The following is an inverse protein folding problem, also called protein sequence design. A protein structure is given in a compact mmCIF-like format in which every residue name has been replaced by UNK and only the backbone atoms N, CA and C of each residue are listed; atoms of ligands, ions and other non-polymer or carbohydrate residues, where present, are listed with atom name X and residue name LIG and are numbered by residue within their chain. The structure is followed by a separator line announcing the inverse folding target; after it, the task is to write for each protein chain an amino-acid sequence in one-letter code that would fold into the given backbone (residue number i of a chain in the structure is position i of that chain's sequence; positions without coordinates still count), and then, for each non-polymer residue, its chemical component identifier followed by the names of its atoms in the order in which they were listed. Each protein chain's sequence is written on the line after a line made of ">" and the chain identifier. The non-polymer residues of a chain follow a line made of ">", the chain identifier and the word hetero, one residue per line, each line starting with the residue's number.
data_IF_053615465487
#
_entry.id   IF_053615465487
#
_cell.length_a   1.000
_cell.length_b   1.000
_cell.length_c   1.000
_cell.angle_alpha   90.00
_cell.angle_beta   90.00
_cell.angle_gamma   90.00
#
_symmetry.space_group_name_H-M   'P 1'
#
loop_
_entity.id
_entity.type
_entity.pdbx_description
1 polymer ?
#
# COMPACT_ATOMS: atom_id res chain seq x y z
N UNK A 1 -14.93 44.75 -16.59
CA UNK A 1 -13.90 44.06 -15.09
C UNK A 1 -13.51 42.53 -15.30
N UNK A 2 -12.37 42.30 -16.00
CA UNK A 2 -12.09 41.18 -15.99
C UNK A 2 -11.40 40.35 -14.79
N UNK A 3 -12.66 39.65 -14.30
CA UNK A 3 -11.60 38.19 -13.49
C UNK A 3 -10.17 38.30 -13.87
N UNK A 4 -9.56 38.66 -13.33
CA UNK A 4 -8.32 37.52 -12.88
C UNK A 4 -8.67 35.94 -12.98
N UNK A 5 -8.13 35.82 -14.48
CA UNK A 5 -8.12 33.99 -14.46
C UNK A 5 -6.69 33.79 -13.12
N UNK A 6 -6.91 33.28 -12.28
CA UNK A 6 -5.90 32.95 -11.17
C UNK A 6 -5.17 31.61 -12.03
N UNK A 7 -3.62 31.59 -12.35
CA UNK A 7 -3.11 30.43 -12.59
C UNK A 7 -3.27 29.19 -11.90
N UNK A 8 -4.18 28.78 -13.10
CA UNK A 8 -4.75 26.93 -12.32
C UNK A 8 -3.38 26.59 -11.99
N UNK A 9 -3.06 26.16 -10.53
CA UNK A 9 -1.89 25.02 -10.52
C UNK A 9 -2.02 24.01 -10.99
N UNK A 10 -0.93 23.44 -11.70
CA UNK A 10 -0.66 22.27 -12.36
C UNK A 10 -0.25 21.10 -11.08
N UNK A 11 -0.78 20.42 -10.88
CA UNK A 11 -0.36 19.29 -9.01
C UNK A 11 -0.17 17.69 -10.32
N UNK A 12 1.18 17.11 -9.89
CA UNK A 12 1.30 15.93 -10.24
C UNK A 12 0.75 14.95 -9.42
N UNK A 13 -0.19 14.38 -9.29
CA UNK A 13 -0.82 12.85 -8.48
C UNK A 13 0.07 11.48 -8.88
N UNK A 14 0.93 11.06 -7.81
CA UNK A 14 1.78 10.07 -7.84
C UNK A 14 1.08 8.61 -7.66
N UNK A 15 0.52 7.67 -8.42
CA UNK A 15 -0.11 6.70 -7.53
C UNK A 15 0.93 5.33 -8.05
N UNK A 16 1.37 4.92 -6.51
CA UNK A 16 1.88 3.32 -6.72
C UNK A 16 1.46 2.39 -7.73
N UNK A 17 2.37 1.56 -8.45
CA UNK A 17 1.63 0.97 -9.36
C UNK A 17 1.88 -0.56 -8.94
N UNK A 18 0.42 -0.85 -8.15
CA UNK A 18 0.51 -2.03 -7.49
C UNK A 18 -0.79 -2.84 -8.68
N UNK A 19 -0.92 -2.62 -9.54
CA UNK A 19 -1.95 -3.06 -11.03
C UNK A 19 -1.52 -2.63 -12.42
N UNK A 20 -1.76 -3.35 -13.27
CA UNK A 20 -1.23 -2.93 -14.90
C UNK A 20 -1.69 -1.26 -14.85
N UNK A 21 -1.00 -0.65 -15.29
CA UNK A 21 -1.17 0.91 -16.18
C UNK A 21 -2.62 1.47 -16.63
N UNK A 22 -3.16 0.36 -17.71
CA UNK A 22 -4.48 0.37 -17.61
C UNK A 22 -5.71 0.56 -16.93
N UNK A 23 -5.16 -0.85 -15.93
CA UNK A 23 -6.30 -0.94 -14.74
C UNK A 23 -6.13 0.45 -13.15
N UNK A 24 -5.18 0.78 -13.52
CA UNK A 24 -4.70 1.93 -12.54
C UNK A 24 -5.45 2.83 -13.01
N UNK A 25 -5.03 3.38 -14.33
CA UNK A 25 -5.86 4.75 -15.00
C UNK A 25 -7.16 4.63 -14.67
N UNK A 26 -7.62 3.61 -15.02
CA UNK A 26 -8.98 3.44 -15.08
C UNK A 26 -9.72 3.47 -14.00
N UNK A 27 -8.89 3.22 -12.70
CA UNK A 27 -9.74 3.38 -11.17
C UNK A 27 -9.35 5.10 -10.88
N UNK A 28 -8.03 5.62 -10.94
CA UNK A 28 -7.96 6.28 -10.55
C UNK A 28 -7.82 8.07 -11.16
N UNK A 29 -7.83 7.86 -12.85
CA UNK A 29 -7.87 8.96 -13.08
C UNK A 29 -9.46 9.71 -13.33
N UNK A 30 -10.61 9.09 -13.22
CA UNK A 30 -11.89 9.83 -12.95
C UNK A 30 -11.57 9.95 -11.39
N UNK A 31 -10.90 9.55 -10.21
CA UNK A 31 -11.13 10.14 -9.29
C UNK A 31 -9.93 11.26 -8.75
N UNK A 32 -9.26 11.26 -9.59
CA UNK A 32 -8.14 12.69 -10.03
C UNK A 32 -8.74 13.66 -10.80
N UNK A 33 -9.81 13.75 -11.39
CA UNK A 33 -10.49 14.38 -12.37
C UNK A 33 -11.65 15.33 -11.22
N UNK A 34 -11.96 14.34 -10.61
CA UNK A 34 -12.96 14.88 -9.29
C UNK A 34 -12.32 15.67 -8.32
N UNK A 35 -11.46 15.48 -8.05
CA UNK A 35 -10.36 15.90 -7.05
C UNK A 35 -9.76 17.23 -7.93
N UNK A 36 -9.60 17.64 -9.23
CA UNK A 36 -9.51 18.33 -9.57
C UNK A 36 -10.47 19.50 -9.67
N UNK A 37 -11.87 18.94 -10.12
CA UNK A 37 -13.10 19.55 -10.30
C UNK A 37 -13.29 20.63 -8.76
N UNK A 38 -13.07 19.37 -7.68
CA UNK A 38 -13.87 20.46 -6.33
C UNK A 38 -12.64 21.34 -5.78
N UNK A 39 -11.33 21.17 -6.34
CA UNK A 39 -10.04 21.79 -5.96
C UNK A 39 -10.24 22.95 -6.80
N UNK A 40 -10.41 23.18 -8.03
CA UNK A 40 -10.17 24.16 -8.94
C UNK A 40 -8.67 23.73 -9.86
N UNK A 41 -7.83 22.96 -9.42
CA UNK A 41 -6.48 22.86 -9.92
C UNK A 41 -6.52 21.60 -10.58
N UNK A 42 -5.80 21.80 -11.52
CA UNK A 42 -5.35 20.67 -12.97
C UNK A 42 -4.28 19.63 -12.05
N UNK A 43 -5.02 18.45 -12.01
CA UNK A 43 -4.29 17.23 -11.45
C UNK A 43 -4.35 16.09 -12.18
N UNK A 44 -2.75 15.70 -12.30
CA UNK A 44 -2.40 14.87 -13.46
C UNK A 44 -1.84 13.53 -12.65
N UNK A 45 -2.60 12.48 -13.19
CA UNK A 45 -2.38 10.94 -12.85
C UNK A 45 -1.00 11.05 -13.49
N UNK A 46 0.18 10.68 -12.54
CA UNK A 46 1.43 10.06 -12.63
C UNK A 46 1.56 8.92 -11.88
N UNK A 47 2.30 7.38 -12.58
CA UNK A 47 2.70 6.36 -12.17
C UNK A 47 4.05 6.34 -12.78
N UNK A 48 4.61 4.69 -12.54
CA UNK A 48 5.80 4.23 -12.95
C UNK A 48 5.62 2.85 -13.55
N UNK A 49 6.56 2.50 -14.02
CA UNK A 49 6.66 1.16 -14.67
C UNK A 49 7.01 0.05 -13.15
N UNK A 50 7.46 0.24 -12.29
CA UNK A 50 7.77 -0.55 -11.20
C UNK A 50 7.65 0.58 -10.26
N UNK A 51 7.80 -0.53 -8.84
CA UNK A 51 7.68 0.12 -7.67
C UNK A 51 8.89 0.94 -7.18
N UNK A 52 9.71 0.47 -7.52
CA UNK A 52 11.47 0.87 -7.64
C UNK A 52 11.63 2.04 -8.16
N UNK A 53 11.33 2.43 -9.57
CA UNK A 53 11.26 3.66 -10.18
C UNK A 53 10.03 4.45 -9.45
N UNK A 54 9.11 4.17 -9.00
CA UNK A 54 7.66 5.50 -8.39
C UNK A 54 8.70 5.84 -6.92
N UNK A 55 9.35 4.99 -6.00
CA UNK A 55 10.13 5.46 -4.31
C UNK A 55 11.51 6.51 -5.46
N UNK A 56 12.25 6.24 -6.41
CA UNK A 56 13.07 6.79 -6.97
C UNK A 56 12.62 8.15 -7.20
N UNK A 57 11.44 7.70 -7.88
CA UNK A 57 10.73 9.69 -8.32
C UNK A 57 10.21 10.54 -7.06
N UNK A 58 9.65 9.56 -5.60
CA UNK A 58 9.13 10.60 -4.96
C UNK A 58 10.55 11.25 -4.14
N UNK A 59 11.48 10.28 -4.30
CA UNK A 59 12.94 10.50 -2.97
C UNK A 59 13.46 12.02 -4.06
N UNK A 60 13.39 12.44 -5.48
CA UNK A 60 13.55 12.80 -6.23
C UNK A 60 12.19 13.92 -6.04
N UNK A 61 11.01 14.32 -5.57
CA UNK A 61 10.02 14.58 -5.38
C UNK A 61 9.39 15.24 -6.28
N UNK A 62 9.21 14.26 -7.50
CA UNK A 62 8.19 14.53 -8.91
C UNK A 62 7.06 14.37 -8.90
N UNK A 63 6.41 13.95 -7.82
CA UNK A 63 5.47 14.17 -7.48
C UNK A 63 4.59 15.25 -5.71
N UNK A 64 3.66 16.15 -6.54
CA UNK A 64 3.22 16.95 -5.81
C UNK A 64 2.02 16.28 -4.74
N UNK A 65 1.53 15.19 -5.01
CA UNK A 65 0.44 14.44 -4.29
C UNK A 65 0.94 13.22 -4.26
N UNK A 66 0.95 12.05 -3.69
CA UNK A 66 1.32 10.69 -3.76
C UNK A 66 0.39 9.67 -3.07
N UNK A 67 -0.20 9.01 -3.62
CA UNK A 67 -0.61 7.67 -3.06
C UNK A 67 0.33 6.46 -3.04
N UNK A 68 0.60 6.47 -1.57
CA UNK A 68 2.28 5.16 -1.64
C UNK A 68 1.71 3.93 -0.06
N UNK A 69 2.47 2.73 -0.45
CA UNK A 69 2.44 2.25 0.86
C UNK A 69 2.92 2.89 2.26
N UNK A 70 2.50 2.52 3.30
CA UNK A 70 3.34 2.61 4.90
C UNK A 70 4.35 2.78 4.72
N UNK A 71 5.39 1.63 4.14
CA UNK A 71 6.77 1.62 4.39
C UNK A 71 7.36 2.81 3.49
N UNK A 72 6.67 2.69 2.27
CA UNK A 72 7.29 3.85 1.43
C UNK A 72 6.51 5.60 2.00
N UNK A 73 5.74 5.56 2.67
CA UNK A 73 5.84 6.87 3.12
C UNK A 73 6.43 7.38 4.47
N UNK A 74 7.04 6.27 5.15
CA UNK A 74 7.77 6.77 6.09
C UNK A 74 9.35 7.18 5.91
N UNK A 75 9.61 6.46 4.45
CA UNK A 75 10.67 6.75 4.25
C UNK A 75 10.70 7.93 3.58
N UNK A 76 9.64 8.65 2.59
CA UNK A 76 9.38 9.68 1.84
C UNK A 76 9.94 10.87 3.12
N UNK A 77 8.69 10.43 4.00
CA UNK A 77 8.27 11.65 4.82
C UNK A 77 9.77 11.99 5.52
N UNK A 78 10.51 11.36 5.75
CA UNK A 78 12.24 11.61 6.17
C UNK A 78 13.09 12.18 5.36
N UNK A 79 12.49 11.69 3.50
CA UNK A 79 13.09 12.96 2.70
C UNK A 79 11.99 12.23 1.51
N UNK A 80 12.38 13.12 0.80
CA UNK A 80 12.34 14.55 0.79
C UNK A 80 11.54 15.21 2.05
N UNK A 81 10.98 15.09 2.62
CA UNK A 81 10.01 15.45 3.88
C UNK A 81 8.10 15.46 3.29
N UNK A 82 7.50 14.52 3.03
CA UNK A 82 6.19 14.24 2.26
C UNK A 82 5.46 14.36 2.94
N UNK A 83 4.56 15.02 3.25
CA UNK A 83 3.34 15.19 4.94
C UNK A 83 2.18 14.20 4.59
N UNK A 84 1.47 13.74 5.42
CA UNK A 84 0.26 13.38 5.46
C UNK A 84 -0.55 13.80 5.03
N UNK A 85 -1.28 13.50 4.48
CA UNK A 85 -2.88 14.54 3.97
C UNK A 85 -4.14 13.49 4.70
N UNK A 86 -4.20 12.39 4.35
CA UNK A 86 -5.14 11.48 4.48
C UNK A 86 -5.08 9.85 4.66
N UNK A 87 -5.68 9.46 5.18
CA UNK A 87 -6.00 7.98 5.04
C UNK A 87 -7.04 6.94 4.77
N UNK A 88 -6.96 6.03 4.14
CA UNK A 88 -8.15 5.29 3.54
C UNK A 88 -9.11 5.31 5.70
N UNK A 89 -10.32 5.34 5.38
CA UNK A 89 -11.12 5.63 6.42
C UNK A 89 -11.86 4.13 6.99
N UNK A 90 -11.08 4.23 8.47
CA UNK A 90 -11.73 2.60 9.31
C UNK A 90 -10.55 1.31 8.68
N UNK A 91 -9.44 1.94 7.77
CA UNK A 91 -8.51 0.77 6.82
C UNK A 91 -7.69 0.64 7.77
N UNK A 92 -7.36 -0.94 8.39
CA UNK A 92 -6.15 -1.68 8.64
C UNK A 92 -5.17 -2.41 7.77
N UNK A 93 -4.13 -2.57 7.82
CA UNK A 93 -3.48 -3.39 6.46
C UNK A 93 -2.99 -4.72 7.43
N UNK A 94 -2.88 -5.84 7.57
CA UNK A 94 -2.40 -7.33 8.27
C UNK A 94 -1.26 -7.96 7.10
N UNK A 95 -0.73 -8.29 7.33
CA UNK A 95 -0.15 -10.02 6.88
C UNK A 95 -0.59 -10.99 7.03
N UNK A 96 -0.96 -12.14 6.29
CA UNK A 96 -1.14 -13.39 6.61
C UNK A 96 0.55 -14.39 6.57
N UNK A 97 0.69 -15.45 7.41
CA UNK A 97 1.29 -16.33 7.33
C UNK A 97 0.80 -17.41 6.74
N UNK A 98 0.24 -18.38 5.52
CA UNK A 98 -0.59 -19.40 5.13
C UNK A 98 0.89 -20.56 4.99
N UNK A 99 0.09 -22.07 5.63
CA UNK A 99 1.11 -23.33 5.13
C UNK A 99 -0.64 -24.26 4.66
N UNK A 100 0.21 -24.99 4.13
CA UNK A 100 -1.10 -26.35 3.94
C UNK A 100 -2.06 -26.56 4.78
N UNK A 101 -3.12 -27.30 4.71
CA UNK A 101 -4.00 -27.37 5.70
C UNK A 101 -3.88 -28.52 6.79
N UNK A 102 -3.21 -29.59 5.74
CA UNK A 102 -2.78 -30.64 6.15
C UNK A 102 -1.36 -30.52 7.13
N UNK A 103 -0.26 -29.60 6.75
CA UNK A 103 0.70 -29.21 7.47
C UNK A 103 0.63 -29.50 8.75
N UNK A 104 2.04 -30.04 9.54
CA UNK A 104 2.53 -30.21 10.54
C UNK A 104 2.46 -28.91 11.67
N UNK A 105 3.11 -27.66 10.71
CA UNK A 105 3.01 -26.68 11.49
C UNK A 105 1.85 -25.65 12.23
N UNK A 106 2.18 -25.15 13.32
CA UNK A 106 1.37 -25.33 13.94
C UNK A 106 1.26 -23.72 14.61
N UNK A 107 2.49 -23.10 15.10
CA UNK A 107 2.86 -22.05 14.67
C UNK A 107 3.95 -21.24 14.01
N UNK A 108 4.59 -19.84 14.21
CA UNK A 108 5.10 -19.47 13.53
C UNK A 108 6.64 -19.98 13.63
N UNK A 109 7.13 -20.12 14.98
CA UNK A 109 7.79 -21.17 15.68
C UNK A 109 9.18 -22.31 14.43
N UNK A 110 7.54 -23.34 14.17
CA UNK A 110 7.97 -24.75 13.89
C UNK A 110 8.46 -24.14 12.00
N UNK A 111 8.61 -23.01 12.04
CA UNK A 111 8.72 -22.42 10.66
C UNK A 111 9.95 -22.18 10.63
N UNK A 112 10.86 -22.45 11.53
CA UNK A 112 12.50 -22.20 12.12
C UNK A 112 13.32 -23.08 11.18
N UNK A 113 14.03 -22.35 10.19
CA UNK A 113 15.03 -22.91 9.29
C UNK A 113 14.51 -23.56 7.72
N UNK A 114 13.13 -22.79 7.94
CA UNK A 114 12.20 -23.28 6.91
C UNK A 114 12.38 -22.26 5.61
N UNK A 115 12.02 -22.67 4.49
CA UNK A 115 11.89 -21.56 3.43
C UNK A 115 10.38 -21.04 3.11
N UNK A 116 10.07 -20.04 3.22
CA UNK A 116 8.54 -19.17 3.56
C UNK A 116 8.60 -18.64 1.97
N UNK A 117 7.66 -18.46 1.19
CA UNK A 117 7.33 -17.74 -0.20
C UNK A 117 7.02 -16.40 -0.16
N UNK A 118 7.58 -15.49 -0.60
CA UNK A 118 6.80 -14.16 -0.68
C UNK A 118 6.73 -13.87 -2.09
N UNK A 119 5.81 -12.56 -2.14
CA UNK A 119 5.45 -12.18 -3.86
C UNK A 119 6.90 -11.71 -4.32
N UNK A 120 7.22 -10.58 -3.45
CA UNK A 120 8.35 -9.50 -3.82
C UNK A 120 8.88 -9.01 -2.63
N UNK A 121 9.77 -8.37 -2.82
CA UNK A 121 10.67 -7.65 -1.57
C UNK A 121 10.55 -6.78 -0.60
N UNK A 122 9.52 -6.01 -1.55
CA UNK A 122 8.93 -4.39 -1.33
C UNK A 122 7.21 -4.61 -0.72
N UNK A 123 6.97 -6.18 -1.09
CA UNK A 123 5.68 -6.00 -0.88
C UNK A 123 5.14 -5.68 0.81
N UNK A 124 4.92 -4.53 0.91
CA UNK A 124 4.38 -3.71 2.43
C UNK A 124 4.02 -5.34 3.44
N UNK A 125 2.70 -5.45 2.93
CA UNK A 125 1.97 -6.11 3.83
C UNK A 125 2.32 -7.80 3.65
N UNK A 126 2.60 -8.03 2.89
CA UNK A 126 2.66 -9.56 2.28
C UNK A 126 4.24 -10.15 2.50
N UNK A 127 4.88 -9.48 2.47
CA UNK A 127 6.93 -9.54 2.71
C UNK A 127 7.13 -8.96 3.81
N UNK A 128 7.31 -7.52 4.22
CA UNK A 128 7.93 -6.61 5.07
C UNK A 128 6.98 -6.89 6.39
N UNK A 129 5.81 -7.10 6.47
CA UNK A 129 4.65 -7.50 8.01
C UNK A 129 5.66 -8.81 8.46
N UNK A 130 5.36 -9.60 7.49
CA UNK A 130 5.57 -10.88 7.75
C UNK A 130 7.03 -11.04 8.29
N UNK A 131 8.26 -11.13 7.34
CA UNK A 131 9.28 -10.88 7.52
C UNK A 131 9.91 -10.23 9.09
N UNK A 132 9.18 -8.82 9.45
CA UNK A 132 9.08 -8.37 10.60
C UNK A 132 8.36 -8.89 11.87
N UNK A 133 7.68 -10.03 11.64
CA UNK A 133 7.26 -10.60 12.73
C UNK A 133 8.23 -11.64 13.04
N UNK A 134 8.54 -12.51 11.84
CA UNK A 134 9.58 -13.64 12.21
C UNK A 134 10.60 -13.29 12.97
N UNK A 135 11.03 -11.88 12.56
CA UNK A 135 12.70 -11.01 13.20
C UNK A 135 11.83 -10.86 14.58
N UNK A 136 11.12 -10.15 14.95
CA UNK A 136 10.63 -9.75 15.85
C UNK A 136 10.38 -11.08 17.43
N UNK A 137 10.44 -11.55 16.72
CA UNK A 137 10.44 -13.55 17.50
C UNK A 137 11.68 -14.14 17.75
N UNK A 138 12.71 -14.13 16.60
CA UNK A 138 14.16 -14.55 17.09
C UNK A 138 13.69 -15.42 15.52
N UNK A 139 13.07 -15.70 14.70
CA UNK A 139 12.74 -16.93 13.95
C UNK A 139 13.59 -17.01 12.81
N UNK A 140 14.32 -17.81 12.13
CA UNK A 140 14.93 -17.82 11.33
C UNK A 140 14.29 -17.65 10.39
N UNK A 141 13.97 -17.61 9.01
CA UNK A 141 13.89 -18.17 7.69
C UNK A 141 14.53 -17.69 6.64
N UNK A 142 14.14 -18.79 5.41
CA UNK A 142 15.14 -18.19 4.11
C UNK A 142 13.56 -17.58 3.40
N UNK A 143 13.90 -16.58 2.70
CA UNK A 143 12.78 -16.22 1.97
C UNK A 143 12.60 -16.34 0.35
N UNK A 144 12.26 -16.34 0.18
CA UNK A 144 12.02 -17.36 -1.37
C UNK A 144 11.22 -16.02 -2.08
N UNK A 145 11.27 -15.18 -2.91
CA UNK A 145 10.76 -14.39 -3.96
C UNK A 145 10.10 -15.03 -5.05
N UNK A 146 8.91 -15.16 -5.62
CA UNK A 146 8.17 -15.80 -6.80
C UNK A 146 7.29 -14.94 -7.64
N UNK A 147 7.71 -13.71 -7.47
CA UNK A 147 6.89 -12.98 -8.46
C UNK A 147 5.55 -11.98 -8.25
N UNK A 148 4.59 -13.11 -8.29
CA UNK A 148 3.41 -12.76 -8.10
C UNK A 148 2.93 -13.58 -6.73
N UNK A 149 1.70 -12.59 -5.96
CA UNK A 149 1.04 -13.08 -4.79
C UNK A 149 0.32 -14.37 -4.69
N UNK A 150 -0.24 -14.72 -6.31
CA UNK A 150 -1.23 -15.95 -6.32
C UNK A 150 -0.61 -17.19 -6.30
N UNK A 151 0.98 -16.59 -7.17
CA UNK A 151 2.03 -17.90 -7.04
C UNK A 151 2.98 -18.37 -6.07
N UNK A 152 2.41 -17.34 -5.15
CA UNK A 152 2.86 -18.15 -3.20
C UNK A 152 2.05 -18.87 -2.47
N UNK A 153 0.49 -19.01 -2.96
CA UNK A 153 -0.57 -19.65 -2.70
C UNK A 153 -0.81 -20.90 -3.27
N UNK A 154 -0.32 -20.90 -5.05
CA UNK A 154 -0.58 -22.05 -5.49
C UNK A 154 1.08 -23.11 -4.70
N UNK A 155 2.14 -22.62 -4.71
CA UNK A 155 3.23 -23.57 -4.30
C UNK A 155 3.44 -23.83 -3.62
N UNK A 156 2.50 -23.12 -1.92
CA UNK A 156 2.15 -23.42 -0.79
C UNK A 156 1.34 -24.71 -0.62
N UNK A 157 -0.16 -24.37 -1.77
CA UNK A 157 -1.27 -25.76 -1.97
C UNK A 157 -0.58 -26.63 -2.37
N UNK A 158 0.08 -26.68 -3.64
CA UNK A 158 0.81 -28.35 -3.92
C UNK A 158 1.85 -28.35 -2.97
N UNK A 159 2.58 -27.98 -2.36
CA UNK A 159 3.57 -28.40 -1.23
C UNK A 159 4.88 -28.41 -1.39
N UNK A 160 5.19 -27.47 -2.44
CA UNK A 160 6.39 -26.90 -2.89
C UNK A 160 7.20 -26.13 -2.43
N UNK A 161 6.21 -25.29 -1.33
CA UNK A 161 6.82 -24.80 -0.30
C UNK A 161 5.94 -24.43 0.71
N UNK A 162 6.62 -24.65 2.23
CA UNK A 162 6.15 -25.16 3.33
C UNK A 162 5.52 -24.17 3.78
N UNK A 163 5.72 -22.92 3.85
CA UNK A 163 4.71 -21.47 3.58
C UNK A 163 5.04 -20.10 3.01
N UNK A 164 3.69 -19.73 3.42
CA UNK A 164 3.91 -18.03 2.34
C UNK A 164 3.18 -16.78 2.71
N UNK A 165 3.94 -16.02 2.49
CA UNK A 165 3.52 -14.83 2.89
C UNK A 165 2.12 -14.19 1.88
N UNK A 166 1.00 -13.76 2.71
CA UNK A 166 0.02 -13.03 2.08
C UNK A 166 -0.84 -11.94 2.52
N UNK A 167 -2.03 -11.68 2.33
CA UNK A 167 -2.81 -10.55 2.41
C UNK A 167 -4.03 -11.03 2.63
N UNK A 168 -5.08 -10.49 3.35
CA UNK A 168 -6.30 -11.25 3.40
C UNK A 168 -7.51 -11.11 1.83
N UNK A 169 -7.07 -10.08 1.63
CA UNK A 169 -7.53 -9.44 0.34
C UNK A 169 -7.47 -10.49 -0.55
N UNK A 170 -5.82 -10.35 -1.58
CA UNK A 170 -5.10 -11.61 -2.22
C UNK A 170 -6.04 -12.95 -1.92
N UNK A 171 -5.40 -13.58 -0.70
CA UNK A 171 -5.86 -15.11 -0.18
C UNK A 171 -7.75 -15.67 -0.72
N UNK A 172 -8.36 -14.09 -0.30
CA UNK A 172 -9.78 -14.13 -0.45
C UNK A 172 -10.72 -14.40 -1.74
N UNK A 173 -9.78 -14.01 -3.04
CA UNK A 173 -9.71 -13.31 -3.68
C UNK A 173 -9.23 -14.79 -4.85
N UNK A 174 -8.50 -15.80 -4.09
CA UNK A 174 -8.20 -17.03 -5.09
C UNK A 174 -9.16 -18.03 -5.26
N UNK A 175 -9.23 -18.79 -5.89
CA UNK A 175 -10.18 -19.98 -6.47
C UNK A 175 -10.58 -20.63 -4.76
N UNK A 176 -11.38 -21.28 -4.89
CA UNK A 176 -11.41 -22.38 -3.99
C UNK A 176 -10.55 -23.48 -3.70
N UNK A 177 -10.23 -23.96 -4.74
CA UNK A 177 -9.48 -25.14 -5.02
C UNK A 177 -8.30 -25.06 -4.74
N UNK A 178 -7.88 -23.85 -4.35
CA UNK A 178 -6.17 -23.52 -3.97
C UNK A 178 -6.41 -23.19 -2.59
N UNK A 179 -7.68 -22.13 -1.47
CA UNK A 179 -7.72 -20.99 -0.72
C UNK A 179 -8.56 -22.86 0.52
N UNK A 180 -9.05 -24.10 0.07
CA UNK A 180 -9.72 -25.41 0.90
C UNK A 180 -8.09 -26.24 1.32
N UNK A 181 -6.78 -26.21 0.26
CA UNK A 181 -6.16 -26.74 0.21
C UNK A 181 -5.20 -26.12 1.85
N UNK A 182 -5.34 -24.72 1.93
CA UNK A 182 -4.45 -23.75 2.61
C UNK A 182 -5.42 -23.46 4.11
N UNK A 183 -4.47 -22.61 4.83
CA UNK A 183 -5.06 -22.27 6.25
C UNK A 183 -3.92 -21.33 6.27
N UNK A 184 -4.53 -20.69 7.35
CA UNK A 184 -3.74 -19.43 7.82
C UNK A 184 -3.43 -20.12 9.02
N UNK A 185 -1.79 -19.84 9.35
CA UNK A 185 -0.95 -20.01 10.35
C UNK A 185 -1.12 -18.86 11.39
N UNK A 186 -0.72 -17.84 10.89
CA UNK A 186 -0.84 -16.68 11.54
C UNK A 186 -1.40 -15.26 10.98
N UNK A 187 -1.72 -14.34 11.46
CA UNK A 187 -1.75 -12.71 11.12
C UNK A 187 -0.97 -12.21 12.20
N UNK A 188 -0.46 -11.07 10.92
CA UNK A 188 0.54 -10.00 11.74
C UNK A 188 -0.77 -8.95 12.20
N UNK A 189 0.07 -8.40 13.62
CA UNK A 189 -0.83 -6.65 13.97
C UNK A 189 -1.31 -5.95 12.71
N UNK A 190 -2.42 -5.07 13.28
CA UNK A 190 -2.90 -4.57 12.79
C UNK A 190 -1.88 -3.05 12.17
N UNK A 191 -1.85 -2.42 10.83
CA UNK A 191 -1.10 -1.13 10.87
C UNK A 191 -1.67 -0.35 10.27
N UNK A 192 -1.19 0.88 10.27
CA UNK A 192 -1.58 2.03 9.65
C UNK A 192 -1.67 1.82 7.73
N UNK A 193 -2.66 2.06 7.07
CA UNK A 193 -2.83 2.11 6.13
C UNK A 193 -2.43 3.07 4.46
N UNK A 194 -2.55 2.84 3.77
CA UNK A 194 -1.69 3.84 2.55
C UNK A 194 -1.91 4.98 2.64
N UNK A 195 -0.99 5.87 2.69
CA UNK A 195 -0.76 7.51 2.96
C UNK A 195 -1.33 8.34 0.94
N UNK A 196 -1.93 9.51 1.68
CA UNK A 196 -1.94 9.99 0.72
C UNK A 196 -1.11 11.07 1.31
N UNK A 197 -0.68 11.41 0.73
CA UNK A 197 0.89 12.32 0.77
C UNK A 197 1.14 13.39 0.09
N UNK A 198 1.15 14.92 0.39
CA UNK A 198 1.40 15.48 -0.25
C UNK A 198 3.17 16.23 -0.23
N UNK A 199 3.83 17.05 -1.13
CA UNK A 199 6.02 17.22 -1.18
C UNK A 199 5.67 18.53 0.19
N UNK A 200 6.58 19.00 0.60
CA UNK A 200 6.94 19.94 1.33
C UNK A 200 6.48 21.47 -0.14
N UNK A 201 7.12 21.16 -0.89
CA UNK A 201 6.34 22.84 -1.40
C UNK A 201 5.24 22.86 -1.70
N UNK A 202 4.02 22.14 -1.19
CA UNK A 202 2.64 22.33 -1.43
C UNK A 202 2.13 23.00 -0.19
N UNK A 203 1.60 24.20 -0.92
CA UNK A 203 1.31 25.57 0.28
C UNK A 203 0.21 24.66 1.35
N UNK A 204 -0.21 25.34 2.63
CA UNK A 204 -1.32 25.22 3.60
C UNK A 204 -2.69 25.46 3.15
N UNK A 205 -2.98 26.11 2.02
CA UNK A 205 -4.35 26.10 1.50
C UNK A 205 -4.70 24.94 0.04
N UNK A 206 -3.40 25.04 -0.55
CA UNK A 206 -3.73 23.99 -1.82
C UNK A 206 -4.27 22.46 -0.51
N UNK A 207 -3.41 21.99 0.27
CA UNK A 207 -3.46 21.06 1.31
C UNK A 207 -4.76 20.69 1.72
N UNK A 208 -5.51 22.11 2.22
CA UNK A 208 -6.07 22.10 3.17
C UNK A 208 -7.42 21.91 1.68
N UNK A 209 -7.44 22.24 1.10
CA UNK A 209 -8.05 22.55 -0.57
C UNK A 209 -8.37 20.66 -1.04
N UNK A 210 -7.13 20.26 -0.70
CA UNK A 210 -7.43 18.64 -1.17
C UNK A 210 -7.99 17.76 -0.36
N UNK A 211 -8.05 18.35 0.83
CA UNK A 211 -8.29 17.42 2.11
C UNK A 211 -9.61 17.86 2.21
N UNK A 212 -10.03 18.62 2.19
CA UNK A 212 -11.73 18.63 2.25
C UNK A 212 -12.54 17.78 0.78
N UNK A 213 -11.59 17.90 -0.02
CA UNK A 213 -12.56 17.55 -1.46
C UNK A 213 -12.20 16.05 -1.12
N UNK A 214 -11.03 15.38 -0.58
CA UNK A 214 -10.94 13.95 0.13
C UNK A 214 -11.90 13.08 0.83
N UNK A 215 -12.22 14.20 1.64
CA UNK A 215 -13.04 14.24 3.08
C UNK A 215 -14.97 13.96 2.64
N UNK A 216 -15.01 15.11 1.57
CA UNK A 216 -16.32 14.90 0.68
C UNK A 216 -16.78 14.02 -0.05
N UNK A 217 -15.83 12.93 -0.34
CA UNK A 217 -16.37 12.13 -1.38
C UNK A 217 -17.01 11.23 -1.31
N UNK A 218 -17.36 10.67 0.10
CA UNK A 218 -17.95 9.60 0.26
C UNK A 218 -19.65 10.27 0.94
N UNK A 219 -19.71 11.22 0.90
CA UNK A 219 -21.20 12.40 1.04
C UNK A 219 -21.77 11.90 -0.09
N UNK A 220 -21.22 11.99 -1.27
CA UNK A 220 -22.26 12.02 -2.73
C UNK A 220 -22.49 10.70 -3.11
N UNK A 221 -23.19 10.37 -4.01
CA UNK A 221 -23.88 9.11 -4.70
C UNK A 221 -22.34 8.46 -6.01
N UNK A 222 -22.20 9.82 -6.69
CA UNK A 222 -20.90 9.84 -7.26
C UNK A 222 -19.75 9.61 -7.05
N UNK A 223 -19.36 10.26 -5.87
CA UNK A 223 -18.20 10.12 -4.37
C UNK A 223 -17.84 8.83 -4.72
N UNK A 224 -18.99 8.22 -4.24
CA UNK A 224 -18.94 6.59 -3.82
C UNK A 224 -18.42 5.69 -4.60
N UNK A 225 -18.76 6.05 -5.90
CA UNK A 225 -19.20 5.13 -6.99
C UNK A 225 -17.30 5.21 -7.69
N UNK A 226 -16.93 6.38 -7.54
CA UNK A 226 -15.81 6.69 -7.68
C UNK A 226 -14.91 6.06 -6.88
N UNK A 227 -14.99 6.00 -4.81
CA UNK A 227 -14.23 5.47 -4.49
C UNK A 227 -14.27 4.01 -4.73
N UNK A 228 -15.08 3.37 -4.96
CA UNK A 228 -15.49 1.81 -5.64
C UNK A 228 -13.98 1.28 -6.71
N UNK A 229 -14.70 2.29 -7.14
CA UNK A 229 -13.19 1.66 -8.38
C UNK A 229 -11.93 1.01 -7.75
N UNK A 230 -11.63 1.91 -6.78
CA UNK A 230 -10.25 1.36 -5.53
C UNK A 230 -10.29 0.57 -4.73
N UNK A 231 -12.25 0.30 -4.32
CA UNK A 231 -12.62 -0.31 -2.98
C UNK A 231 -12.17 0.15 -1.81
N UNK A 232 -12.35 1.72 -1.96
CA UNK A 232 -12.02 2.58 -1.12
C UNK A 232 -13.41 2.76 -0.30
N UNK A 233 -13.09 2.80 1.54
CA UNK A 233 -14.69 2.93 2.32
C UNK A 233 -14.73 4.22 2.10
N UNK A 234 -13.78 5.47 1.85
CA UNK A 234 -13.91 7.14 1.99
C UNK A 234 -12.28 7.43 2.31
N UNK A 235 -11.98 8.48 3.13
CA UNK A 235 -10.88 9.18 3.21
C UNK A 235 -11.11 9.66 4.72
N UNK A 236 -10.21 9.24 5.56
CA UNK A 236 -10.45 10.73 6.91
C UNK A 236 -8.90 11.12 6.65
N UNK A 237 -8.71 12.63 7.61
CA UNK A 237 -7.69 13.29 8.06
C UNK A 237 -6.43 12.28 8.48
N UNK A 238 -5.07 12.49 8.05
CA UNK A 238 -4.37 12.05 8.79
C UNK A 238 -3.08 12.79 8.97
N UNK A 239 -2.34 12.90 9.92
CA UNK A 239 -0.85 13.54 10.43
C UNK A 239 0.06 12.22 10.29
N UNK A 240 1.67 12.70 10.12
CA UNK A 240 2.78 11.86 10.22
C UNK A 240 2.59 11.08 11.19
N UNK A 241 2.63 11.25 12.50
CA UNK A 241 2.80 10.51 13.39
C UNK A 241 1.37 9.09 13.29
N UNK A 242 0.32 8.98 12.81
CA UNK A 242 -0.03 7.76 12.37
C UNK A 242 0.52 6.88 11.76
N UNK A 243 1.99 6.63 10.99
CA UNK A 243 2.33 5.93 11.23
C UNK A 243 3.58 5.49 11.87
N UNK A 244 3.92 5.68 13.10
CA UNK A 244 4.82 5.11 13.85
C UNK A 244 4.54 4.03 14.54
N UNK A 245 3.13 3.50 14.14
CA UNK A 245 3.32 2.00 14.39
C UNK A 245 4.35 1.44 13.39
N UNK A 246 4.37 2.10 11.68
CA UNK A 246 5.12 1.39 10.94
C UNK A 246 6.54 1.73 10.98
N UNK A 247 7.07 2.98 11.48
CA UNK A 247 7.83 3.06 11.61
C UNK A 247 8.50 2.20 12.82
N UNK A 248 8.01 2.14 14.03
CA UNK A 248 8.13 1.11 15.25
C UNK A 248 8.74 -0.39 14.23
N UNK A 249 8.37 -0.78 13.31
CA UNK A 249 9.23 -2.16 12.58
C UNK A 249 10.62 -2.28 12.08
N UNK A 250 11.05 -0.73 12.07
CA UNK A 250 12.56 -0.46 11.28
C UNK A 250 12.74 -1.66 10.44
N UNK A 251 11.78 -1.28 9.31
CA UNK A 251 11.88 -2.57 7.78
C UNK A 251 13.05 -2.04 7.19
N UNK A 252 13.87 -0.85 7.23
CA UNK A 252 15.56 -1.16 6.55
C UNK A 252 16.29 -1.83 7.18
N UNK A 253 16.19 -2.88 8.18
CA UNK A 253 16.51 -3.69 8.57
C UNK A 253 16.29 -4.83 8.15
N UNK A 254 14.86 -4.99 7.48
CA UNK A 254 15.22 -6.43 6.58
C UNK A 254 15.16 -6.02 5.42
N UNK A 255 14.84 -4.88 4.86
CA UNK A 255 14.91 -4.98 3.14
C UNK A 255 17.17 -5.06 3.02
N UNK A 256 18.01 -4.82 3.71
CA UNK A 256 19.26 -4.83 3.84
C UNK A 256 20.01 -5.94 4.62
N UNK A 257 18.83 -6.81 4.91
CA UNK A 257 19.37 -8.03 4.77
C UNK A 257 19.52 -8.98 4.13
N UNK A 258 20.50 -10.27 3.11
CA UNK A 258 19.92 -10.98 2.01
C UNK A 258 19.35 -12.18 2.24
#
# INVERSE_FOLDING_TARGET
>A
MAAAEGERKDLTFGVVPQVSPARLAAAWVPFIQRLGAETGFVIRLRTAKTVAIFEERLGQGLYDIAYMNPYTFTVSNEHPGYRALARQKNKRIRGLIIVRHDSAFKTLDDLAGHTVAFSTGGAFAATLLNRAEFRRRGIDISAQFVGFQDSVYQLVAVGRLPAGGGVPRTFRAMPDEITDQLRILHETPDYTAHAIATHPRIGSDVRRALLQALLALDASVEGRQLLALNRFPGFEEAGDADWDDVRALNLDRILNQP
#
